data_IF_422374775533
#
_entry.id   IF_422374775533
#
_cell.length_a   1.000
_cell.length_b   1.000
_cell.length_c   1.000
_cell.angle_alpha   90.00
_cell.angle_beta   90.00
_cell.angle_gamma   90.00
#
_symmetry.space_group_name_H-M   'P 1'
#
loop_
_entity.id
_entity.type
_entity.pdbx_description
1 polymer ?
#
# COMPACT_ATOMS: atom_id res chain seq x y z
N UNK A 1 26.49 10.38 10.43
CA UNK A 1 26.04 9.07 10.38
C UNK A 1 25.36 8.79 11.97
N UNK A 2 24.20 10.26 11.80
CA UNK A 2 23.03 9.60 12.69
C UNK A 2 22.02 9.83 11.54
N UNK A 3 21.84 10.61 10.56
CA UNK A 3 20.94 10.78 9.39
C UNK A 3 20.65 9.26 8.67
N UNK A 4 22.12 8.94 8.46
CA UNK A 4 22.06 7.48 7.99
C UNK A 4 20.85 6.25 8.20
N UNK A 5 21.46 6.37 9.65
CA UNK A 5 20.75 5.39 10.60
C UNK A 5 19.31 5.75 10.91
N UNK A 6 18.86 6.36 11.27
CA UNK A 6 17.74 6.88 11.21
C UNK A 6 16.56 6.61 9.97
N UNK A 7 17.27 7.23 8.46
CA UNK A 7 16.64 6.64 7.00
C UNK A 7 16.79 5.24 6.74
N UNK A 8 17.94 4.64 7.19
CA UNK A 8 17.82 2.96 6.60
C UNK A 8 17.78 2.00 7.44
N UNK A 9 18.13 2.18 8.97
CA UNK A 9 18.09 1.04 9.83
C UNK A 9 16.99 0.94 11.11
N UNK A 10 16.25 1.69 10.99
CA UNK A 10 14.70 1.40 11.82
C UNK A 10 14.09 0.62 11.14
N UNK A 11 13.38 -0.42 12.12
CA UNK A 11 12.32 -1.41 11.63
C UNK A 11 11.01 -0.16 11.09
N UNK A 12 10.22 -0.76 10.44
CA UNK A 12 9.06 -0.56 10.16
C UNK A 12 8.18 -1.25 8.93
N UNK A 13 6.83 -0.73 8.78
CA UNK A 13 6.10 -1.82 8.21
C UNK A 13 5.82 -0.80 6.76
N UNK A 14 5.47 -1.18 6.32
CA UNK A 14 4.76 -0.97 4.65
C UNK A 14 4.42 -1.65 3.60
N UNK A 15 3.45 -1.64 2.44
CA UNK A 15 2.71 -2.31 1.76
C UNK A 15 3.97 -2.39 0.64
N UNK A 16 4.02 -3.94 -0.12
CA UNK A 16 4.76 -4.27 -0.94
C UNK A 16 4.40 -4.35 -2.45
N UNK A 17 3.19 -4.68 -2.35
CA UNK A 17 2.42 -4.84 -3.38
C UNK A 17 0.89 -4.76 -3.63
N UNK A 18 0.27 -4.70 -4.52
CA UNK A 18 -1.21 -4.07 -4.56
C UNK A 18 -1.77 -4.83 -5.63
N UNK A 19 -2.76 -5.48 -5.52
CA UNK A 19 -3.65 -6.11 -6.69
C UNK A 19 -5.42 -5.34 -6.67
N UNK A 20 -5.53 -4.75 -7.91
CA UNK A 20 -7.10 -4.09 -7.34
C UNK A 20 -7.69 -4.97 -8.71
N UNK A 21 -9.23 -5.01 -8.80
CA UNK A 21 -9.79 -5.78 -9.31
C UNK A 21 -10.18 -5.10 -10.64
N UNK A 22 -10.20 -6.03 -12.00
CA UNK A 22 -10.16 -5.51 -13.64
C UNK A 22 -8.33 -4.86 -13.78
N UNK A 23 -7.74 -4.23 -12.73
CA UNK A 23 -6.38 -3.90 -13.12
C UNK A 23 -4.93 -4.83 -13.63
N UNK A 24 -4.59 -4.63 -14.58
CA UNK A 24 -3.66 -5.37 -14.99
C UNK A 24 -2.04 -4.95 -14.88
N UNK A 25 -2.05 -3.76 -15.36
CA UNK A 25 -0.52 -2.70 -14.77
C UNK A 25 -1.07 -1.27 -14.42
N UNK A 26 0.28 -0.85 -13.74
CA UNK A 26 -0.07 0.40 -13.15
C UNK A 26 -0.43 1.79 -13.68
N UNK A 27 -0.67 1.93 -14.97
CA UNK A 27 -0.87 2.63 -16.24
C UNK A 27 -2.00 2.66 -16.79
N UNK A 28 -3.47 2.35 -15.82
CA UNK A 28 -4.32 2.50 -16.05
C UNK A 28 -5.42 2.81 -15.06
N UNK A 29 -6.90 2.87 -15.85
CA UNK A 29 -7.91 3.67 -15.49
C UNK A 29 -8.74 2.74 -14.98
N UNK A 30 -9.71 3.11 -13.60
CA UNK A 30 -10.69 2.34 -12.82
C UNK A 30 -12.50 3.10 -13.33
N UNK A 31 -12.60 2.43 -14.47
CA UNK A 31 -14.59 2.84 -14.59
C UNK A 31 -14.65 3.70 -13.12
N UNK A 32 -15.46 4.97 -13.00
CA UNK A 32 -16.35 5.07 -11.66
C UNK A 32 -15.13 5.39 -10.32
N UNK A 33 -13.84 5.52 -10.72
CA UNK A 33 -12.89 5.59 -9.35
C UNK A 33 -12.66 7.18 -10.00
N UNK A 34 -12.35 8.40 -9.53
CA UNK A 34 -11.21 9.53 -9.82
C UNK A 34 -10.17 9.31 -10.37
N UNK A 35 -9.29 9.03 -9.25
CA UNK A 35 -7.87 8.88 -9.55
C UNK A 35 -7.68 7.16 -10.62
N UNK A 36 -6.63 7.85 -10.98
CA UNK A 36 -5.50 6.33 -11.61
C UNK A 36 -4.88 5.93 -10.77
N UNK A 37 -4.58 4.16 -11.48
CA UNK A 37 -3.94 3.84 -10.85
C UNK A 37 -3.09 4.45 -10.39
N UNK A 38 -2.09 4.79 -10.62
CA UNK A 38 -0.60 5.30 -10.69
C UNK A 38 -0.98 6.85 -9.19
N UNK A 39 -1.94 7.30 -9.17
CA UNK A 39 -2.35 7.96 -7.72
C UNK A 39 -3.02 7.25 -6.71
N UNK A 40 -3.27 5.75 -7.23
CA UNK A 40 -3.97 5.01 -5.68
C UNK A 40 -2.87 4.56 -5.34
N UNK A 41 -1.22 4.29 -5.82
CA UNK A 41 -0.42 3.80 -5.65
C UNK A 41 0.18 4.19 -4.94
N UNK A 42 0.23 5.80 -5.31
CA UNK A 42 0.71 7.32 -4.69
C UNK A 42 0.77 7.41 -3.65
N UNK A 43 -1.02 7.15 -3.50
CA UNK A 43 -1.75 7.64 -2.17
C UNK A 43 -1.32 6.19 -0.76
N UNK A 44 -1.36 5.04 -1.25
CA UNK A 44 -1.24 3.67 -0.40
C UNK A 44 0.34 3.99 0.24
N UNK A 45 1.42 4.21 -0.64
CA UNK A 45 2.46 4.61 -0.20
C UNK A 45 2.45 5.58 0.81
N UNK A 46 1.53 6.34 1.21
CA UNK A 46 1.71 7.31 2.28
C UNK A 46 0.95 6.59 3.72
N UNK A 47 0.23 5.22 3.45
CA UNK A 47 -0.28 4.76 3.98
C UNK A 47 0.70 4.08 5.25
N UNK A 48 0.47 4.72 6.91
CA UNK A 48 1.18 4.12 7.83
C UNK A 48 1.02 3.15 8.41
N UNK A 49 1.28 2.04 8.68
CA UNK A 49 0.96 0.79 9.47
C UNK A 49 2.34 0.36 10.19
N UNK A 50 1.82 -0.49 11.31
CA UNK A 50 2.29 -1.07 11.96
C UNK A 50 1.84 -2.71 12.25
N UNK A 51 3.02 -3.99 12.20
CA UNK A 51 2.60 -5.10 12.37
C UNK A 51 3.16 -5.50 13.14
N UNK A 52 2.33 -6.49 14.05
CA UNK A 52 3.58 -6.74 15.60
C UNK A 52 4.00 -8.69 15.35
N UNK A 53 3.96 -8.84 13.85
CA UNK A 53 4.03 -10.15 13.24
C UNK A 53 5.26 -10.22 12.68
N UNK A 54 6.31 -11.14 12.27
CA UNK A 54 7.47 -11.45 11.19
C UNK A 54 6.72 -11.85 9.74
N UNK A 55 5.61 -11.82 9.72
CA UNK A 55 4.86 -12.81 8.78
C UNK A 55 4.33 -11.55 7.73
N UNK A 56 4.39 -11.88 6.38
CA UNK A 56 3.87 -11.07 5.40
C UNK A 56 2.27 -10.91 5.25
N UNK A 57 1.42 -9.93 5.55
CA UNK A 57 0.05 -9.50 5.70
C UNK A 57 -0.65 -8.93 4.54
N UNK A 58 -1.99 -10.18 4.11
CA UNK A 58 -2.88 -9.54 3.12
C UNK A 58 -3.94 -8.82 3.72
N UNK A 59 -3.89 -7.55 3.28
CA UNK A 59 -4.85 -6.55 4.06
C UNK A 59 -5.81 -6.15 2.29
N UNK A 60 -7.26 -6.05 2.77
CA UNK A 60 -8.12 -5.79 1.63
C UNK A 60 -9.17 -4.08 2.16
N UNK A 61 -9.23 -3.53 0.89
CA UNK A 61 -10.40 -2.81 0.64
C UNK A 61 -11.69 -3.21 -0.25
N UNK A 62 -12.92 -3.12 0.26
CA UNK A 62 -13.95 -3.35 -0.47
C UNK A 62 -14.93 -2.48 0.17
N UNK A 63 -14.64 -1.22 -0.95
CA UNK A 63 -15.73 -0.18 -0.49
C UNK A 63 -16.81 -0.42 -1.95
N UNK A 64 -17.79 0.08 -1.63
CA UNK A 64 -19.42 0.46 -2.68
C UNK A 64 -19.31 2.00 -2.96
N UNK A 65 -19.29 2.64 -3.79
CA UNK A 65 -19.78 3.96 -3.85
C UNK A 65 -21.23 4.31 -3.77
N UNK A 66 -21.29 5.57 -3.57
CA UNK A 66 -20.80 6.81 -3.78
C UNK A 66 -19.94 6.84 -2.42
N UNK A 67 -18.46 7.09 -2.16
CA UNK A 67 -17.77 6.99 -0.87
C UNK A 67 -16.21 7.64 -1.50
N UNK A 68 -15.83 8.22 -0.01
CA UNK A 68 -14.42 8.41 -0.41
C UNK A 68 -13.87 7.48 0.21
N UNK A 69 -12.68 6.59 -0.09
CA UNK A 69 -12.01 5.51 0.75
C UNK A 69 -11.05 6.13 1.34
N UNK A 70 -10.62 5.70 2.37
CA UNK A 70 -9.44 6.01 3.25
C UNK A 70 -8.77 4.66 3.79
N UNK A 71 -7.47 4.77 4.38
CA UNK A 71 -6.82 4.05 5.05
C UNK A 71 -7.59 3.53 5.93
N UNK A 72 -8.47 4.42 6.79
CA UNK A 72 -9.33 3.46 7.82
C UNK A 72 -10.32 2.57 7.16
N UNK A 73 -10.59 2.64 5.99
CA UNK A 73 -11.53 1.48 5.30
C UNK A 73 -10.58 0.04 4.61
N UNK A 74 -9.44 -0.21 5.49
CA UNK A 74 -8.38 -1.29 5.26
C UNK A 74 -8.73 -1.86 6.16
N UNK A 75 -9.16 -3.45 6.06
CA UNK A 75 -9.09 -4.25 6.63
C UNK A 75 -7.62 -5.42 6.65
N UNK A 76 -7.55 -5.60 7.77
CA UNK A 76 -6.82 -6.90 8.35
C UNK A 76 -7.20 -7.95 9.39
N UNK A 77 -5.70 -8.44 9.72
CA UNK A 77 -5.72 -9.19 10.88
C UNK A 77 -5.69 -8.48 12.12
N UNK A 78 -5.31 -8.70 13.07
CA UNK A 78 -5.23 -7.95 14.52
C UNK A 78 -3.97 -7.78 15.16
N UNK A 79 -3.19 -8.15 13.89
CA UNK A 79 -1.42 -7.75 14.00
C UNK A 79 -1.12 -6.63 12.99
N UNK A 80 -2.06 -6.19 12.39
CA UNK A 80 -2.00 -4.83 11.75
C UNK A 80 -2.91 -3.69 12.09
N UNK A 81 -2.43 -2.65 12.62
CA UNK A 81 -2.95 -1.33 13.36
C UNK A 81 -2.40 -0.55 11.97
N UNK A 82 -3.77 0.56 11.42
CA UNK A 82 -3.25 1.55 10.83
C UNK A 82 -3.23 3.11 11.22
N UNK A 83 -2.36 3.61 11.20
CA UNK A 83 -1.67 4.93 12.39
C UNK A 83 -2.29 5.97 11.63
N UNK A 84 -2.68 6.10 10.33
CA UNK A 84 -3.00 7.07 9.53
C UNK A 84 -4.40 7.11 8.74
N UNK A 85 -5.72 6.44 9.66
CA UNK A 85 -6.96 6.11 8.95
C UNK A 85 -7.19 7.59 8.18
N UNK A 86 -7.08 8.83 8.08
CA UNK A 86 -7.92 9.50 7.21
C UNK A 86 -6.94 9.84 6.15
N UNK A 87 -6.01 9.05 6.11
CA UNK A 87 -4.93 9.11 4.53
C UNK A 87 -6.36 8.62 3.37
N UNK A 88 -6.13 10.06 2.68
CA UNK A 88 -7.11 9.42 1.34
C UNK A 88 -6.40 8.79 0.29
N UNK A 89 -7.01 7.61 0.20
CA UNK A 89 -6.83 6.86 -1.60
C UNK A 89 -8.01 7.38 -2.38
N UNK A 90 -8.71 6.97 -2.72
CA UNK A 90 -9.66 7.45 -3.51
C UNK A 90 -10.95 7.64 -3.88
N UNK A 91 -11.65 8.09 -4.41
CA UNK A 91 -13.22 8.15 -4.58
C UNK A 91 -13.69 7.71 -5.24
N UNK A 92 -14.39 6.87 -5.04
CA UNK A 92 -15.78 5.85 -6.04
C UNK A 92 -17.26 6.83 -6.13
N UNK A 93 -17.37 6.35 -7.39
CA UNK A 93 -18.73 6.79 -7.50
C UNK A 93 -20.01 5.81 -7.50
N UNK A 94 -21.02 6.43 -7.17
CA UNK A 94 -21.99 5.47 -7.19
C UNK A 94 -21.97 4.53 -7.72
N UNK A 95 -22.87 3.09 -7.71
CA UNK A 95 -23.04 1.88 -8.01
C UNK A 95 -21.78 1.38 -8.67
N UNK A 96 -20.35 1.73 -8.09
CA UNK A 96 -19.23 1.14 -8.59
C UNK A 96 -18.84 0.58 -6.75
N UNK A 97 -18.10 -0.54 -7.18
CA UNK A 97 -17.18 -0.94 -6.02
C UNK A 97 -15.93 -1.09 -6.14
N UNK A 98 -14.95 -0.18 -5.31
CA UNK A 98 -13.51 -0.34 -5.27
C UNK A 98 -12.92 -2.17 -4.56
N UNK A 99 -12.22 -2.86 -4.60
CA UNK A 99 -11.97 -3.99 -4.54
C UNK A 99 -10.52 -3.95 -4.92
N UNK A 100 -9.44 -4.27 -3.55
CA UNK A 100 -8.30 -4.58 -3.74
C UNK A 100 -8.18 -5.09 -2.39
N UNK A 101 -6.63 -6.02 -3.01
CA UNK A 101 -6.22 -6.44 -2.28
C UNK A 101 -4.35 -5.81 -1.81
N UNK A 102 -4.33 -5.90 -0.74
CA UNK A 102 -2.89 -5.25 -0.53
C UNK A 102 -1.83 -6.22 0.43
N UNK A 103 -0.68 -6.19 0.08
CA UNK A 103 0.65 -7.27 0.47
C UNK A 103 1.38 -5.99 1.67
N UNK A 104 0.86 -6.44 2.85
CA UNK A 104 2.38 -5.63 3.59
C UNK A 104 3.28 -6.41 4.48
N UNK A 105 4.17 -6.17 5.06
CA UNK A 105 5.49 -6.78 5.69
C UNK A 105 6.36 -5.80 6.35
N UNK A 106 7.07 -6.40 7.47
CA UNK A 106 7.97 -5.69 8.29
C UNK A 106 9.50 -5.36 7.39
N UNK A 107 9.96 -4.35 7.88
CA UNK A 107 11.44 -4.12 6.39
C UNK A 107 12.38 -3.00 7.24
N UNK A 108 12.96 -2.73 6.19
CA UNK A 108 13.84 -1.41 6.92
C UNK A 108 14.09 -0.61 5.68
N UNK A 109 14.43 0.37 5.63
CA UNK A 109 15.00 1.69 5.02
C UNK A 109 14.00 1.45 3.84
N UNK A 110 14.13 1.74 2.88
CA UNK A 110 13.35 1.85 1.37
C UNK A 110 13.95 0.85 0.81
N UNK A 111 12.81 0.00 -0.32
CA UNK A 111 12.93 -0.92 -0.94
C UNK A 111 11.79 -0.93 -2.37
N UNK A 112 13.45 -0.82 -3.63
CA UNK A 112 12.10 -0.09 -4.54
C UNK A 112 11.36 -1.56 -5.39
N UNK A 113 10.06 -0.64 -6.40
CA UNK A 113 9.09 -2.17 -6.60
C UNK A 113 9.97 -3.09 -7.64
N UNK A 114 10.92 -3.14 -8.15
CA UNK A 114 11.90 -3.96 -8.98
C UNK A 114 12.66 -4.58 -8.15
N UNK A 115 12.72 -4.95 -7.02
CA UNK A 115 13.34 -5.48 -5.72
C UNK A 115 12.24 -5.90 -5.06
N UNK A 116 11.01 -5.56 -4.86
CA UNK A 116 9.59 -6.23 -4.60
C UNK A 116 9.25 -7.65 -5.28
N UNK A 117 9.18 -7.15 -6.93
CA UNK A 117 9.52 -7.90 -7.84
C UNK A 117 9.98 -8.92 -8.03
N UNK A 118 11.43 -8.50 -7.85
CA UNK A 118 12.65 -9.63 -7.33
C UNK A 118 12.78 -10.77 -6.72
N UNK A 119 12.09 -10.07 -5.67
CA UNK A 119 12.12 -11.22 -4.57
C UNK A 119 10.88 -12.41 -4.33
N UNK A 120 9.65 -12.20 -5.46
CA UNK A 120 8.37 -13.06 -5.75
C UNK A 120 9.20 -13.43 -7.15
N UNK A 121 9.70 -14.70 -7.12
CA UNK A 121 9.34 -15.59 -8.26
C UNK A 121 8.08 -16.09 -8.78
N UNK A 122 7.93 -15.55 -10.26
CA UNK A 122 6.56 -15.90 -10.44
C UNK A 122 5.47 -15.06 -9.78
N UNK A 123 5.73 -13.22 -9.92
CA UNK A 123 4.50 -12.55 -9.49
C UNK A 123 3.30 -12.47 -10.52
N UNK A 124 1.92 -13.29 -10.18
CA UNK A 124 0.96 -13.47 -10.86
C UNK A 124 0.39 -11.98 -11.82
N UNK A 125 -0.01 -11.80 -13.13
CA UNK A 125 -0.65 -10.76 -13.42
C UNK A 125 -1.76 -10.24 -12.69
N UNK A 126 -1.40 -8.56 -13.23
CA UNK A 126 -2.59 -8.19 -11.93
C UNK A 126 -1.87 -7.78 -10.18
N UNK A 127 -1.43 -8.52 -9.76
CA UNK A 127 -0.05 -7.97 -8.93
C UNK A 127 0.72 -6.95 -9.05
N UNK A 128 0.66 -5.97 -8.77
CA UNK A 128 1.55 -4.44 -8.82
C UNK A 128 2.45 -4.21 -7.88
N UNK A 129 3.46 -4.66 -7.86
CA UNK A 129 4.92 -4.11 -6.48
C UNK A 129 5.21 -2.64 -6.57
N UNK A 130 5.17 -2.51 -5.63
CA UNK A 130 5.00 -0.83 -5.58
C UNK A 130 6.29 -0.66 -4.48
N UNK A 131 7.18 0.46 -4.72
CA UNK A 131 8.20 0.89 -3.70
C UNK A 131 7.74 1.16 -2.36
N UNK A 132 8.22 0.45 -1.17
CA UNK A 132 8.26 -0.01 0.00
C UNK A 132 9.00 0.95 1.24
N UNK A 133 8.10 1.66 1.46
CA UNK A 133 9.15 2.78 2.72
C UNK A 133 8.79 2.42 3.78
N UNK A 134 9.38 1.56 4.37
CA UNK A 134 9.61 0.97 5.94
C UNK A 134 10.03 2.01 6.94
N UNK A 135 11.05 3.10 6.54
CA UNK A 135 11.26 4.17 7.37
C UNK A 135 10.51 5.17 7.93
N UNK A 136 9.94 5.30 9.55
CA UNK A 136 9.26 6.00 10.04
C UNK A 136 9.42 7.21 9.72
N UNK A 137 11.03 7.86 9.50
CA UNK A 137 11.42 9.26 9.34
C UNK A 137 11.23 9.52 7.49
N UNK A 138 10.22 10.48 7.59
CA UNK A 138 10.29 11.48 6.13
C UNK A 138 11.06 12.51 6.21
N UNK A 139 11.81 12.61 7.15
CA UNK A 139 12.83 13.73 6.92
C UNK A 139 14.07 13.76 7.83
N UNK A 140 15.11 14.50 7.64
CA UNK A 140 16.37 14.34 8.86
C UNK A 140 16.90 15.78 7.94
N UNK A 141 17.13 16.65 9.14
CA UNK A 141 18.09 17.80 8.79
C UNK A 141 19.37 17.73 9.37
#
# INVERSE_FOLDING_TARGET
SLRRILLSSLPGAAVTSIQIDGVLHEFSTIEGVVEDVTQIILNIKKVSLKIESDDEKSLEIDVKGPATVTAGDIQGDSDVEILNPDQYICTVADGVTFHAILTADTGRGYVSADENKARKDDMPIGVLPIDSIYTPIERVN
#
